data_IF_084729511387
#
_entry.id   IF_084729511387
#
_cell.length_a   1.000
_cell.length_b   1.000
_cell.length_c   1.000
_cell.angle_alpha   90.00
_cell.angle_beta   90.00
_cell.angle_gamma   90.00
#
_symmetry.space_group_name_H-M   'P 1'
#
loop_
_entity.id
_entity.type
_entity.pdbx_description
1 polymer ?
#
# COMPACT_ATOMS: atom_id res chain seq x y z
N UNK A 1 -10.86 -1.91 -15.17
CA UNK A 1 -10.33 -1.95 -14.52
C UNK A 1 -11.53 -1.84 -13.02
N UNK A 2 -12.36 -1.86 -12.87
CA UNK A 2 -13.17 -1.59 -12.32
C UNK A 2 -13.93 -2.08 -10.97
N UNK A 3 -13.27 -3.29 -10.69
CA UNK A 3 -13.49 -4.14 -9.69
C UNK A 3 -12.57 -4.26 -8.44
N UNK A 4 -11.42 -3.63 -8.33
CA UNK A 4 -10.62 -2.90 -7.22
C UNK A 4 -11.46 -2.26 -6.32
N UNK A 5 -11.73 -2.50 -5.31
CA UNK A 5 -12.04 -2.32 -4.51
C UNK A 5 -11.28 -2.19 -2.83
N UNK A 6 -10.33 -2.85 -2.68
CA UNK A 6 -9.38 -2.49 -1.69
C UNK A 6 -7.99 -3.16 -2.25
N UNK A 7 -7.12 -2.26 -1.81
CA UNK A 7 -5.80 -2.88 -2.26
C UNK A 7 -5.35 -3.34 -0.85
N UNK A 8 -5.06 -4.62 -0.86
CA UNK A 8 -4.49 -5.27 0.36
C UNK A 8 -3.11 -6.17 -0.31
N UNK A 9 -3.06 -7.14 0.61
CA UNK A 9 -1.86 -8.28 0.15
C UNK A 9 -2.02 -9.02 -0.70
N UNK A 10 -3.22 -9.32 -0.80
CA UNK A 10 -3.77 -9.82 -2.16
C UNK A 10 -2.99 -9.40 -3.38
N UNK A 11 -2.93 -7.95 -3.55
CA UNK A 11 -2.95 -7.24 -4.56
C UNK A 11 -1.38 -7.11 -5.46
N UNK A 12 -0.36 -7.64 -4.15
CA UNK A 12 0.95 -7.91 -4.40
C UNK A 12 1.44 -9.27 -4.37
N UNK A 13 0.48 -10.03 -4.77
CA UNK A 13 0.91 -11.56 -4.42
C UNK A 13 1.17 -12.66 -3.56
N UNK A 14 1.17 -11.84 -2.39
CA UNK A 14 0.93 -12.78 -1.40
C UNK A 14 0.01 -13.29 -0.80
N UNK A 15 0.57 -14.97 -1.28
CA UNK A 15 -0.72 -15.68 -0.73
C UNK A 15 0.35 -15.83 0.72
N UNK A 16 -1.12 -15.93 1.86
CA UNK A 16 -1.41 -16.54 3.02
C UNK A 16 -0.87 -17.98 3.08
N UNK A 17 1.04 -18.21 3.22
CA UNK A 17 1.31 -19.79 2.90
C UNK A 17 2.31 -20.32 1.89
N UNK A 18 3.21 -19.00 1.28
CA UNK A 18 4.10 -19.22 0.07
C UNK A 18 5.46 -19.21 0.70
N UNK A 19 6.16 -19.53 0.41
CA UNK A 19 7.59 -19.40 1.12
C UNK A 19 8.59 -18.85 -0.14
N UNK A 20 8.08 -17.49 0.09
CA UNK A 20 9.75 -16.80 -0.87
C UNK A 20 10.95 -16.74 0.21
N UNK A 21 12.09 -17.05 -0.42
CA UNK A 21 13.00 -17.08 0.60
C UNK A 21 13.20 -16.53 1.66
N UNK A 22 13.30 -17.25 2.55
CA UNK A 22 13.60 -17.02 4.26
C UNK A 22 14.87 -16.41 4.56
N UNK A 23 15.49 -14.95 4.13
CA UNK A 23 15.98 -14.45 5.08
C UNK A 23 15.51 -14.26 6.11
N UNK A 24 15.94 -15.41 6.94
CA UNK A 24 15.12 -15.19 8.52
C UNK A 24 13.91 -15.40 9.07
N UNK A 25 13.72 -16.18 10.18
CA UNK A 25 12.55 -16.50 10.52
C UNK A 25 12.12 -15.05 11.36
N UNK A 26 10.74 -14.98 11.39
CA UNK A 26 10.00 -13.40 11.16
C UNK A 26 10.25 -12.61 9.97
N UNK A 27 9.64 -13.09 8.83
CA UNK A 27 10.19 -12.37 7.71
C UNK A 27 9.02 -11.28 7.99
N UNK A 28 9.66 -9.94 7.86
CA UNK A 28 9.10 -8.43 6.61
C UNK A 28 9.03 -8.40 5.76
N UNK A 29 7.79 -8.73 5.13
CA UNK A 29 7.87 -9.01 3.40
C UNK A 29 8.55 -7.73 2.82
N UNK A 30 9.61 -7.51 2.50
CA UNK A 30 10.25 -5.90 1.59
C UNK A 30 9.78 -6.56 0.44
N UNK A 31 8.62 -6.36 -0.12
CA UNK A 31 8.11 -6.21 -1.46
C UNK A 31 9.20 -5.80 -3.01
N UNK A 32 8.54 -4.25 -1.70
CA UNK A 32 9.38 -3.12 -2.43
C UNK A 32 10.72 -2.06 -1.87
N UNK A 33 11.79 -2.65 -1.69
CA UNK A 33 12.74 -2.43 -1.06
C UNK A 33 13.46 -0.95 -1.55
N UNK A 34 12.94 -0.58 -2.57
CA UNK A 34 13.54 0.37 -3.20
C UNK A 34 12.35 1.85 -3.64
N UNK A 35 10.99 2.13 -3.53
CA UNK A 35 10.29 1.98 -4.21
C UNK A 35 10.02 3.43 -3.24
N UNK A 36 9.87 4.48 -3.76
CA UNK A 36 9.75 6.06 -3.24
C UNK A 36 8.37 6.80 -3.66
N UNK A 37 8.02 6.34 -4.39
CA UNK A 37 6.87 6.93 -4.75
C UNK A 37 6.04 6.11 -5.37
N UNK A 38 4.56 5.84 -4.38
CA UNK A 38 3.28 5.30 -5.22
C UNK A 38 2.56 6.10 -5.87
N UNK A 39 1.96 6.09 -6.63
CA UNK A 39 0.89 6.51 -7.42
C UNK A 39 -0.67 5.69 -7.62
N UNK A 40 -1.31 6.65 -7.11
CA UNK A 40 -3.15 5.83 -7.05
C UNK A 40 -3.69 6.99 -7.86
N UNK A 41 -4.07 6.54 -9.20
CA UNK A 41 -4.70 7.12 -10.14
C UNK A 41 -5.90 6.74 -10.63
N UNK A 42 -7.33 7.56 -11.03
CA UNK A 42 -8.59 7.10 -11.41
C UNK A 42 -8.99 5.95 -11.23
N UNK A 43 -8.72 5.19 -10.30
CA UNK A 43 -9.32 4.20 -9.11
C UNK A 43 -10.74 4.72 -8.53
N UNK A 44 -11.57 5.11 -9.61
CA UNK A 44 -13.24 5.04 -9.01
C UNK A 44 -14.13 4.34 -8.01
N UNK A 45 -13.95 2.76 -8.37
CA UNK A 45 -14.11 1.89 -7.49
C UNK A 45 -13.65 1.56 -6.17
N UNK A 46 -12.37 2.49 -5.81
CA UNK A 46 -11.41 2.09 -5.01
C UNK A 46 -11.85 2.32 -3.40
N UNK A 47 -12.58 1.59 -2.59
CA UNK A 47 -12.60 2.43 -1.47
C UNK A 47 -11.87 2.24 -0.32
N UNK A 48 -10.91 1.11 -0.20
CA UNK A 48 -10.08 1.22 1.13
C UNK A 48 -8.06 1.03 0.12
N UNK A 49 -7.70 1.37 1.08
CA UNK A 49 -5.91 0.95 0.56
C UNK A 49 -5.55 0.01 1.89
N UNK A 50 -4.83 -0.43 2.32
CA UNK A 50 -4.27 -1.08 3.52
C UNK A 50 -2.96 -0.63 3.81
N UNK A 51 -3.27 0.71 4.73
CA UNK A 51 -2.00 1.27 4.97
C UNK A 51 -0.76 0.28 5.66
N UNK A 52 -1.43 -0.71 5.98
CA UNK A 52 0.06 -1.20 7.03
C UNK A 52 1.10 -1.71 6.27
N UNK A 53 0.40 -1.92 4.99
CA UNK A 53 1.25 -2.58 3.77
C UNK A 53 2.78 -1.22 3.52
N UNK A 54 2.12 -0.34 3.05
CA UNK A 54 3.21 0.80 3.19
C UNK A 54 4.58 1.18 4.42
N UNK A 55 4.15 0.69 5.45
CA UNK A 55 5.17 0.69 6.98
C UNK A 55 5.68 -1.09 6.51
N UNK A 56 5.24 -1.91 6.62
CA UNK A 56 5.48 -3.37 6.61
C UNK A 56 6.58 -3.98 5.31
N UNK A 57 5.84 -3.29 3.79
CA UNK A 57 6.59 -3.95 2.71
C UNK A 57 7.31 -2.73 1.81
N UNK A 58 6.74 -1.43 2.08
CA UNK A 58 7.26 -0.33 1.42
C UNK A 58 8.25 0.83 1.87
N UNK A 59 9.43 -0.05 2.90
CA UNK A 59 10.05 0.89 3.70
C UNK A 59 10.48 2.46 3.26
N UNK A 60 11.18 2.27 2.20
CA UNK A 60 11.41 3.56 1.81
C UNK A 60 10.59 4.23 0.81
N UNK A 61 9.23 4.65 1.16
CA UNK A 61 7.93 4.87 0.36
C UNK A 61 7.97 6.29 1.04
N UNK A 62 9.04 7.50 0.18
CA UNK A 62 8.66 9.26 0.82
C UNK A 62 7.70 9.55 -0.07
N UNK A 63 6.60 9.48 -0.87
CA UNK A 63 5.69 9.89 -1.15
C UNK A 63 4.38 8.78 -1.86
N UNK A 64 3.19 9.02 -1.19
CA UNK A 64 2.20 8.39 -1.63
C UNK A 64 1.22 9.58 -2.44
N UNK A 65 0.88 9.47 -3.94
CA UNK A 65 -0.20 10.33 -4.71
C UNK A 65 -1.09 9.52 -4.73
N UNK A 66 -2.26 10.64 -4.58
CA UNK A 66 -3.70 9.75 -4.79
C UNK A 66 -4.12 10.79 -5.26
N UNK A 67 -4.64 10.31 -6.78
CA UNK A 67 -5.84 11.27 -7.50
C UNK A 67 -6.77 10.34 -8.56
N UNK A 68 -7.43 11.33 -8.13
CA UNK A 68 -8.75 11.10 -9.11
C UNK A 68 -9.36 9.69 -8.43
N UNK A 69 -9.86 9.28 -6.88
CA UNK A 69 -10.26 8.24 -6.42
C UNK A 69 -11.22 8.48 -5.65
N UNK A 70 -12.27 9.11 -6.04
CA UNK A 70 -13.55 9.30 -5.28
C UNK A 70 -14.40 8.30 -3.92
N UNK A 71 -13.82 7.60 -4.25
CA UNK A 71 -14.60 6.62 -3.18
C UNK A 71 -13.39 6.56 -1.90
N UNK A 72 -12.13 6.49 -2.19
CA UNK A 72 -10.71 6.03 -1.42
C UNK A 72 -11.29 6.39 0.26
N UNK A 73 -11.71 6.06 1.17
CA UNK A 73 -11.80 6.31 2.41
C UNK A 73 -10.17 6.62 3.29
N UNK A 74 -9.55 8.04 3.25
CA UNK A 74 -8.24 8.07 3.82
C UNK A 74 -8.30 7.98 5.26
N UNK A 75 -9.56 7.89 6.12
CA UNK A 75 -9.48 7.91 7.25
C UNK A 75 -8.80 6.69 8.03
N UNK A 76 -8.53 5.86 7.12
CA UNK A 76 -7.65 4.41 7.48
C UNK A 76 -6.00 4.43 7.03
N UNK A 77 -5.99 5.84 6.36
CA UNK A 77 -4.29 6.14 6.27
C UNK A 77 -3.79 6.96 6.81
N UNK A 78 -4.82 8.51 7.50
CA UNK A 78 -4.92 9.54 7.87
C UNK A 78 -4.41 9.41 10.11
N UNK A 79 -4.79 8.09 10.68
CA UNK A 79 -5.00 7.46 11.66
C UNK A 79 -3.81 7.26 11.72
N UNK A 80 -2.84 7.27 10.86
CA UNK A 80 -1.08 7.21 11.05
C UNK A 80 -0.14 8.54 10.86
N UNK A 81 0.16 8.38 11.86
CA UNK A 81 0.77 10.28 11.74
C UNK A 81 2.23 9.87 10.20
N UNK A 82 2.96 8.75 10.07
CA UNK A 82 3.83 9.24 9.04
C UNK A 82 3.15 9.07 7.65
N UNK A 83 2.10 8.93 7.65
CA UNK A 83 0.95 9.19 6.37
C UNK A 83 1.02 10.85 5.78
N UNK A 84 1.09 11.41 6.82
CA UNK A 84 0.80 13.08 6.72
C UNK A 84 1.96 13.67 6.28
N UNK A 85 3.40 13.05 6.63
CA UNK A 85 4.46 13.64 5.50
C UNK A 85 4.44 13.42 4.20
N UNK A 86 3.89 12.01 4.31
CA UNK A 86 4.20 11.19 2.33
C UNK A 86 2.96 11.31 1.51
N UNK A 87 2.22 11.68 2.13
CA UNK A 87 0.43 11.64 1.13
C UNK A 87 0.56 13.18 0.51
N UNK A 88 0.31 13.03 -0.10
CA UNK A 88 -0.23 14.10 -1.74
C UNK A 88 -1.37 13.91 -2.34
N UNK A 89 -2.11 15.08 -2.82
CA UNK A 89 -2.68 15.01 -3.31
C UNK A 89 -2.41 15.64 -4.88
#
# INVERSE_FOLDING_TARGET
MDEVKCMGIEFYGIEDGGSVDRVGGSGSWVLFPNLKLLTISDMNNLESFDSRLVVEIMLHLTTLRIDGCPKLKLDDLLGQEQYKEILSF
#
